data_IF_261036770250
#
_entry.id   IF_261036770250
#
_cell.length_a   1.000
_cell.length_b   1.000
_cell.length_c   1.000
_cell.angle_alpha   90.00
_cell.angle_beta   90.00
_cell.angle_gamma   90.00
#
_symmetry.space_group_name_H-M   'P 1'
#
loop_
_entity.id
_entity.type
_entity.pdbx_description
1 polymer ?
#
# COMPACT_ATOMS: atom_id res chain seq x y z
N UNK A 1 -11.51 8.46 -18.81
CA UNK A 1 -10.68 9.98 -18.99
C UNK A 1 -9.62 9.57 -17.77
N UNK A 2 -9.88 8.37 -17.09
CA UNK A 2 -8.62 8.28 -15.86
C UNK A 2 -6.95 7.79 -16.87
N UNK A 3 -7.45 6.73 -18.07
CA UNK A 3 -6.31 6.48 -18.81
C UNK A 3 -4.95 6.82 -19.07
N UNK A 4 -5.32 8.75 -19.44
CA UNK A 4 -4.31 9.28 -20.13
C UNK A 4 -3.07 9.86 -19.23
N UNK A 5 -3.40 9.29 -17.42
CA UNK A 5 -2.22 10.06 -16.70
C UNK A 5 -1.10 9.01 -16.82
N UNK A 6 -2.10 7.44 -16.47
CA UNK A 6 -1.09 6.56 -15.80
C UNK A 6 0.21 6.31 -17.23
N UNK A 7 -0.53 6.48 -18.38
CA UNK A 7 0.56 6.59 -19.68
C UNK A 7 1.46 7.38 -19.44
N UNK A 8 1.61 8.83 -19.08
CA UNK A 8 2.57 9.25 -18.75
C UNK A 8 4.16 9.61 -17.94
N UNK A 9 3.35 8.11 -17.31
CA UNK A 9 4.63 7.71 -16.26
C UNK A 9 5.75 6.72 -16.73
N UNK A 10 6.46 7.57 -17.85
CA UNK A 10 7.81 6.74 -19.08
C UNK A 10 8.83 5.73 -17.97
N UNK A 11 8.42 4.97 -17.48
CA UNK A 11 9.17 4.02 -16.32
C UNK A 11 10.20 3.85 -16.95
N UNK A 12 11.15 4.31 -18.15
CA UNK A 12 12.49 3.94 -18.67
C UNK A 12 13.24 4.98 -18.05
N UNK A 13 12.52 5.88 -17.41
CA UNK A 13 13.24 7.02 -16.99
C UNK A 13 13.61 6.62 -15.04
N UNK A 14 13.44 5.32 -14.93
CA UNK A 14 12.98 5.58 -13.56
C UNK A 14 14.41 5.05 -12.68
N UNK A 15 15.46 4.52 -13.47
CA UNK A 15 16.75 4.44 -13.38
C UNK A 15 17.84 5.60 -12.58
N UNK A 16 17.34 6.91 -13.11
CA UNK A 16 17.83 8.15 -12.43
C UNK A 16 17.29 8.80 -10.89
N UNK A 17 15.90 8.32 -10.35
CA UNK A 17 15.31 8.67 -9.41
C UNK A 17 16.05 7.29 -8.13
N UNK A 18 15.96 6.30 -8.70
CA UNK A 18 16.37 5.53 -7.65
C UNK A 18 15.73 5.16 -6.71
N UNK A 19 15.51 5.07 -5.34
CA UNK A 19 15.21 4.32 -4.18
C UNK A 19 14.15 5.61 -3.99
N UNK A 20 14.54 6.67 -3.99
CA UNK A 20 13.46 7.75 -3.63
C UNK A 20 12.18 8.11 -5.01
N UNK A 21 12.48 8.09 -6.20
CA UNK A 21 11.39 7.52 -7.14
C UNK A 21 10.32 7.14 -6.69
N UNK A 22 11.15 5.75 -6.14
CA UNK A 22 10.12 4.47 -5.82
C UNK A 22 9.27 4.91 -4.53
N UNK A 23 10.13 5.42 -3.59
CA UNK A 23 9.13 5.36 -2.48
C UNK A 23 8.01 6.47 -3.01
N UNK A 24 8.20 7.69 -3.79
CA UNK A 24 7.25 8.76 -3.94
C UNK A 24 6.01 8.21 -4.72
N UNK A 25 6.73 7.32 -6.17
CA UNK A 25 5.68 6.66 -6.63
C UNK A 25 4.43 5.65 -6.21
N UNK A 26 5.42 4.73 -4.82
CA UNK A 26 4.53 3.94 -4.27
C UNK A 26 3.51 4.61 -2.85
N UNK A 27 3.86 5.78 -2.47
CA UNK A 27 3.34 6.55 -1.61
C UNK A 27 2.10 7.40 -2.42
N UNK A 28 2.13 7.85 -3.86
CA UNK A 28 1.38 8.41 -4.32
C UNK A 28 0.24 7.79 -4.98
N UNK A 29 0.80 6.22 -5.60
CA UNK A 29 0.16 4.69 -5.78
C UNK A 29 -0.96 4.39 -4.94
N UNK A 30 -0.46 4.65 -3.46
CA UNK A 30 -1.40 3.81 -2.25
C UNK A 30 -1.75 5.35 -1.54
N UNK A 31 -1.81 6.23 -1.78
CA UNK A 31 -2.25 7.20 -1.07
C UNK A 31 -3.67 7.72 -1.65
N UNK A 32 -3.93 7.27 -3.30
CA UNK A 32 -5.07 7.75 -3.57
C UNK A 32 -6.27 6.73 -3.95
N UNK A 33 -7.22 5.94 -3.17
CA UNK A 33 -8.19 5.15 -3.60
C UNK A 33 -8.22 4.24 -5.03
N UNK A 34 -7.67 4.61 -6.24
CA UNK A 34 -8.26 4.36 -7.32
C UNK A 34 -7.60 3.87 -8.01
N UNK A 35 -6.08 3.29 -7.81
CA UNK A 35 -5.49 2.46 -8.60
C UNK A 35 -4.27 2.18 -7.87
N UNK A 36 -4.35 0.90 -7.56
CA UNK A 36 -3.07 0.08 -6.47
C UNK A 36 -1.63 -0.30 -7.83
N UNK A 37 -2.22 -0.47 -8.94
CA UNK A 37 -1.91 -1.48 -10.50
C UNK A 37 -0.12 -0.19 -10.13
N UNK A 38 -0.27 1.04 -10.85
CA UNK A 38 0.88 1.56 -10.22
C UNK A 38 2.04 1.14 -9.20
N UNK A 39 1.52 1.30 -8.33
CA UNK A 39 2.41 0.91 -7.05
C UNK A 39 2.99 -0.44 -7.17
N UNK A 40 2.63 -1.44 -7.95
CA UNK A 40 2.91 -2.97 -7.76
C UNK A 40 3.93 -2.54 -8.79
N UNK A 41 3.79 -2.17 -10.33
CA UNK A 41 4.36 -1.97 -11.14
C UNK A 41 5.90 -1.41 -10.94
N UNK A 42 5.27 -0.14 -10.38
CA UNK A 42 6.47 0.12 -10.02
C UNK A 42 7.79 -0.67 -9.03
N UNK A 43 6.99 -1.22 -8.11
CA UNK A 43 8.32 -2.21 -7.10
C UNK A 43 8.75 -3.29 -8.15
N UNK A 44 7.88 -3.66 -9.05
CA UNK A 44 8.34 -5.09 -9.83
C UNK A 44 9.44 -4.58 -11.09
N UNK A 45 9.23 -3.26 -11.21
CA UNK A 45 10.32 -2.52 -12.45
C UNK A 45 11.43 -2.04 -11.42
N UNK A 46 11.10 -1.49 -10.37
CA UNK A 46 12.88 -1.28 -9.35
C UNK A 46 13.48 -2.28 -9.14
N UNK A 47 12.89 -3.60 -8.85
CA UNK A 47 13.06 -4.91 -8.63
C UNK A 47 14.26 -5.46 -9.60
N UNK A 48 14.17 -5.17 -10.84
CA UNK A 48 14.83 -5.57 -12.14
C UNK A 48 16.62 -4.96 -12.07
N UNK A 49 16.53 -3.22 -11.58
CA UNK A 49 17.39 -2.54 -11.76
C UNK A 49 18.10 -2.33 -10.25
N UNK A 50 17.15 -2.32 -9.27
CA UNK A 50 17.79 -1.87 -7.82
C UNK A 50 17.94 -3.20 -6.67
N UNK A 51 18.59 -3.34 -5.68
CA UNK A 51 18.53 -3.81 -4.53
C UNK A 51 17.16 -3.90 -4.26
N UNK A 52 16.24 -5.32 -4.39
CA UNK A 52 15.18 -5.94 -4.00
C UNK A 52 14.85 -5.72 -2.82
N UNK A 53 15.22 -5.36 -2.05
CA UNK A 53 15.27 -5.84 -0.29
C UNK A 53 14.89 -4.34 0.35
N UNK A 54 15.60 -3.60 -0.83
CA UNK A 54 15.73 -1.72 -0.09
C UNK A 54 14.71 -1.63 -1.06
N UNK A 55 14.38 -2.20 -2.37
CA UNK A 55 13.05 -1.73 -3.15
C UNK A 55 12.04 -2.37 -2.20
N UNK A 56 11.87 -3.22 -1.69
CA UNK A 56 10.46 -3.56 -0.80
C UNK A 56 10.35 -2.82 0.58
N UNK A 57 11.94 -2.65 1.61
CA UNK A 57 11.33 -1.40 2.54
C UNK A 57 11.03 -0.52 1.88
N UNK A 58 11.79 0.87 1.14
CA UNK A 58 11.14 1.86 1.01
C UNK A 58 9.65 1.98 0.41
N UNK A 59 9.21 0.86 -0.77
CA UNK A 59 8.17 1.29 -1.14
C UNK A 59 7.01 0.56 -0.09
N UNK A 60 7.43 -0.43 0.48
CA UNK A 60 6.52 -0.49 2.31
C UNK A 60 6.31 0.70 3.12
N UNK A 61 6.76 1.33 3.42
CA UNK A 61 7.21 2.39 3.85
C UNK A 61 6.37 3.58 3.46
N UNK A 62 6.15 4.33 1.99
CA UNK A 62 5.65 4.60 1.18
C UNK A 62 4.32 4.20 1.31
N UNK A 63 3.95 3.11 0.81
CA UNK A 63 2.66 2.61 0.81
C UNK A 63 1.95 2.40 2.03
N UNK A 64 2.74 2.21 3.34
CA UNK A 64 1.93 2.59 4.48
C UNK A 64 1.45 3.87 5.07
N UNK A 65 2.72 4.96 4.75
CA UNK A 65 2.26 6.41 4.85
C UNK A 65 1.13 6.38 3.95
N UNK A 66 0.72 6.49 2.59
CA UNK A 66 -0.09 6.91 1.65
C UNK A 66 -1.46 6.42 2.25
N UNK A 67 -1.69 4.55 3.27
CA UNK A 67 -2.74 4.12 3.58
C UNK A 67 -3.28 5.17 4.91
N UNK A 68 -2.22 5.86 5.49
CA UNK A 68 -3.08 6.97 6.43
C UNK A 68 -4.11 7.39 6.06
N UNK A 69 -4.33 8.35 4.75
CA UNK A 69 -5.06 8.63 4.19
C UNK A 69 -6.38 8.14 4.38
N UNK A 70 -6.95 6.61 4.23
CA UNK A 70 -8.35 5.85 4.68
C UNK A 70 -8.06 5.95 5.84
N UNK A 71 -7.24 5.79 7.05
CA UNK A 71 -7.46 5.43 8.79
C UNK A 71 -7.61 7.08 8.80
N UNK A 72 -7.14 8.03 8.36
CA UNK A 72 -7.82 9.45 9.00
C UNK A 72 -9.50 9.44 8.30
N UNK A 73 -9.59 9.08 7.24
CA UNK A 73 -10.88 9.07 6.70
C UNK A 73 -11.96 8.46 7.78
N UNK A 74 -11.51 7.37 7.89
CA UNK A 74 -12.38 6.17 9.28
C UNK A 74 -12.56 7.13 9.80
N UNK A 75 -11.17 7.46 10.81
CA UNK A 75 -11.72 8.52 11.86
C UNK A 75 -12.34 9.38 11.89
N UNK A 76 -12.34 10.78 10.81
CA UNK A 76 -13.17 11.31 10.98
C UNK A 76 -14.53 10.93 10.59
N UNK A 77 -15.24 9.48 10.56
CA UNK A 77 -16.45 9.45 10.32
C UNK A 77 -16.96 9.46 8.88
N UNK A 78 -15.75 9.43 7.96
CA UNK A 78 -16.53 10.03 6.52
C UNK A 78 -16.63 8.56 5.94
N UNK A 79 -17.43 7.87 5.41
CA UNK A 79 -17.65 6.54 4.76
C UNK A 79 -18.63 6.56 3.68
N UNK A 80 -18.13 5.93 2.53
CA UNK A 80 -19.04 5.68 1.23
C UNK A 80 -18.52 4.42 0.75
N UNK A 81 -18.91 3.04 1.67
CA UNK A 81 -18.44 2.34 1.00
C UNK A 81 -19.28 0.96 0.77
N UNK A 82 -18.99 -0.01 0.39
CA UNK A 82 -19.90 -1.40 -0.16
C UNK A 82 -19.50 -1.96 1.77
N UNK A 83 -21.27 -1.58 2.44
CA UNK A 83 -21.54 -2.33 3.77
C UNK A 83 -21.11 -3.56 3.92
N UNK A 84 -21.14 -4.20 2.49
CA UNK A 84 -21.11 -5.95 3.34
C UNK A 84 -19.58 -6.33 3.58
N UNK A 85 -18.76 -5.70 2.61
CA UNK A 85 -17.30 -5.95 2.77
C UNK A 85 -16.63 -5.34 3.90
N UNK A 86 -17.09 -4.03 3.84
CA UNK A 86 -17.09 -3.29 4.89
C UNK A 86 -17.13 -3.95 6.35
N UNK A 87 -18.19 -4.49 6.43
CA UNK A 87 -18.56 -5.49 7.97
C UNK A 87 -17.87 -6.29 8.32
N UNK A 88 -17.88 -7.33 7.24
CA UNK A 88 -16.14 -8.31 7.81
C UNK A 88 -15.07 -7.88 7.97
N UNK A 89 -14.39 -6.70 7.43
CA UNK A 89 -13.68 -6.08 7.70
C UNK A 89 -12.97 -5.69 8.90
N UNK A 90 -13.87 -4.23 9.57
CA UNK A 90 -14.15 -4.48 10.35
C UNK A 90 -14.36 -5.52 11.67
N UNK A 91 -15.20 -6.35 11.58
CA UNK A 91 -15.21 -7.64 12.67
C UNK A 91 -13.50 -8.26 13.49
N UNK A 92 -12.89 -8.16 11.43
CA UNK A 92 -11.35 -8.89 11.92
C UNK A 92 -10.88 -7.81 12.25
N UNK A 93 -11.05 -6.18 12.11
CA UNK A 93 -9.92 -5.41 12.77
C UNK A 93 -10.42 -5.13 14.06
N UNK A 94 -11.50 -5.60 14.70
CA UNK A 94 -11.87 -5.40 16.14
C UNK A 94 -11.37 -6.49 16.35
N UNK A 95 -11.71 -7.60 15.98
CA UNK A 95 -11.50 -8.85 16.76
C UNK A 95 -9.58 -9.01 16.93
N UNK A 96 -8.55 -9.09 15.96
CA UNK A 96 -7.28 -9.05 15.80
C UNK A 96 -6.39 -7.57 15.85
N UNK A 97 -6.87 -6.67 15.70
CA UNK A 97 -6.20 -5.40 15.80
C UNK A 97 -5.31 -5.23 15.14
N UNK A 98 -3.95 -4.82 15.53
CA UNK A 98 -2.83 -4.84 14.41
C UNK A 98 -2.78 -5.63 13.32
N UNK A 99 -2.65 -7.27 13.84
CA UNK A 99 -2.62 -8.31 13.20
C UNK A 99 -3.55 -8.75 11.87
N UNK A 100 -4.32 -8.13 12.10
CA UNK A 100 -5.55 -8.33 10.93
C UNK A 100 -5.02 -7.22 9.71
N UNK A 101 -4.56 -6.02 10.25
CA UNK A 101 -3.89 -4.98 9.44
C UNK A 101 -2.56 -5.56 8.85
N UNK A 102 -1.34 -5.78 9.31
CA UNK A 102 -0.61 -6.67 8.91
C UNK A 102 -0.87 -7.44 7.78
N UNK A 103 -1.70 -8.91 8.19
CA UNK A 103 -2.09 -9.89 7.34
C UNK A 103 -2.70 -9.48 6.16
N UNK A 104 -3.80 -8.39 6.41
CA UNK A 104 -4.51 -7.82 5.07
C UNK A 104 -3.30 -6.29 3.90
N UNK A 105 -2.60 -6.15 4.76
CA UNK A 105 -1.21 -5.58 4.59
C UNK A 105 -0.15 -6.35 3.16
N UNK A 106 -0.17 -7.41 3.86
CA UNK A 106 1.06 -8.39 3.36
C UNK A 106 0.43 -8.80 1.88
N UNK A 107 -0.86 -9.48 1.92
CA UNK A 107 -1.50 -9.99 0.85
C UNK A 107 -1.56 -9.18 -0.30
N UNK A 108 -1.75 -8.96 -1.47
CA UNK A 108 -2.11 -8.73 -2.81
C UNK A 108 -3.57 -8.51 -2.60
N UNK A 109 -4.49 -7.88 -1.96
CA UNK A 109 -5.64 -7.42 -1.88
C UNK A 109 -6.19 -5.84 -1.89
N UNK A 110 -7.73 -5.81 -2.64
CA UNK A 110 -8.16 -4.32 -2.29
C UNK A 110 -9.20 -3.88 -1.01
N UNK A 111 -8.93 -5.13 -0.31
CA UNK A 111 -9.58 -4.64 0.53
C UNK A 111 -8.60 -3.68 2.24
N UNK A 112 -7.43 -3.61 2.17
CA UNK A 112 -6.57 -3.05 2.99
C UNK A 112 -6.97 -1.42 3.03
N UNK A 113 -7.83 -0.92 2.07
CA UNK A 113 -8.04 0.58 2.05
C UNK A 113 -9.54 0.43 2.93
N UNK A 114 -10.68 -0.40 3.00
CA UNK A 114 -10.85 -0.37 4.24
C UNK A 114 -10.88 -0.77 5.52
N UNK A 115 -9.45 -1.95 5.72
CA UNK A 115 -8.81 -2.18 6.90
C UNK A 115 -8.40 -0.80 7.43
N UNK A 116 -7.94 0.37 6.90
CA UNK A 116 -7.72 1.74 7.13
C UNK A 116 -8.56 1.94 7.97
N UNK A 117 -9.62 2.17 6.85
CA UNK A 117 -10.87 2.98 7.59
C UNK A 117 -11.45 2.35 8.91
N UNK A 118 -11.73 0.95 8.80
CA UNK A 118 -11.94 0.26 10.21
C UNK A 118 -11.04 0.71 10.95
N UNK A 119 -9.89 0.57 11.11
CA UNK A 119 -8.88 0.69 11.98
C UNK A 119 -8.87 2.39 12.45
N UNK A 120 -8.94 3.10 11.50
CA UNK A 120 -9.59 4.86 12.00
C UNK A 120 -10.90 4.75 12.56
N UNK A 121 -12.30 3.97 12.88
CA UNK A 121 -12.92 4.13 12.95
C UNK A 121 -13.05 3.30 14.77
N UNK A 122 -12.48 2.83 14.61
CA UNK A 122 -11.96 1.84 15.96
C UNK A 122 -11.08 2.85 17.17
N UNK A 123 -10.61 3.30 16.38
CA UNK A 123 -9.63 4.52 17.52
C UNK A 123 -8.49 3.69 17.18
N UNK A 124 -8.35 2.89 16.69
CA UNK A 124 -6.54 2.27 16.80
C UNK A 124 -5.71 3.29 17.24
N UNK A 125 -4.35 2.46 18.06
CA UNK A 125 -3.34 4.04 17.60
C UNK A 125 -2.62 4.05 16.24
N UNK A 126 -2.68 5.17 15.91
CA UNK A 126 -2.30 5.56 14.54
C UNK A 126 -1.07 5.06 14.38
N UNK A 127 0.13 4.80 15.39
CA UNK A 127 1.10 3.96 15.39
C UNK A 127 1.20 2.47 15.17
N UNK A 128 0.55 2.08 16.03
CA UNK A 128 0.27 0.44 15.64
C UNK A 128 -0.33 -0.16 14.50
N UNK A 129 -1.57 0.84 13.77
CA UNK A 129 -1.56 0.97 12.47
C UNK A 129 -0.58 0.80 11.97
N UNK A 130 0.19 2.29 11.73
CA UNK A 130 1.19 2.33 10.98
C UNK A 130 2.26 1.38 10.41
N UNK A 131 2.91 0.94 11.89
CA UNK A 131 3.65 -0.11 12.06
C UNK A 131 3.30 -1.37 11.26
N UNK A 132 2.34 -1.88 11.65
CA UNK A 132 2.05 -3.36 11.01
C UNK A 132 1.28 -3.14 9.56
N UNK A 133 1.05 -2.02 9.09
CA UNK A 133 0.68 -1.17 7.95
C UNK A 133 2.01 -1.64 6.95
N UNK A 134 2.92 -0.82 7.57
CA UNK A 134 4.31 -0.74 7.06
C UNK A 134 4.97 -2.22 6.51
N UNK A 135 4.49 -2.92 8.38
CA UNK A 135 5.24 -4.30 8.31
C UNK A 135 4.97 -5.32 7.05
N UNK A 136 3.69 -5.29 7.02
CA UNK A 136 2.79 -6.27 5.53
C UNK A 136 3.54 -5.35 4.47
N UNK A 137 2.85 -4.55 4.26
CA UNK A 137 3.49 -3.84 2.75
C UNK A 137 5.04 -4.50 2.63
N UNK A 138 5.58 -3.67 3.32
CA UNK A 138 7.53 -4.18 3.26
C UNK A 138 7.36 -5.79 2.56
N UNK A 139 6.78 -6.60 3.20
CA UNK A 139 6.57 -8.19 2.89
C UNK A 139 6.25 -8.23 1.67
N UNK A 140 5.04 -8.09 1.45
CA UNK A 140 4.43 -7.62 -0.09
C UNK A 140 5.16 -7.05 -1.03
N UNK A 141 5.96 -5.86 -1.23
CA UNK A 141 7.05 -5.08 -2.17
C UNK A 141 8.37 -5.79 -2.20
N UNK A 142 8.48 -6.50 -0.98
CA UNK A 142 9.79 -7.31 -0.79
C UNK A 142 9.25 -8.32 -2.08
N UNK A 143 8.38 -9.23 -1.90
CA UNK A 143 7.69 -10.33 -2.99
C UNK A 143 8.46 -9.90 -4.39
N UNK A 144 7.33 -8.88 -4.47
CA UNK A 144 7.18 -8.42 -5.74
C UNK A 144 8.71 -7.72 -6.34
N UNK A 145 9.16 -7.01 -5.58
CA UNK A 145 10.65 -6.52 -6.11
C UNK A 145 11.56 -7.83 -6.86
N UNK A 146 11.22 -9.11 -5.61
CA UNK A 146 12.55 -10.50 -5.91
C UNK A 146 11.69 -11.04 -7.10
N UNK A 147 10.57 -10.92 -7.26
CA UNK A 147 9.83 -11.70 -8.81
C UNK A 147 10.49 -10.72 -10.10
N UNK A 148 10.06 -9.37 -10.03
CA UNK A 148 10.64 -8.34 -11.18
C UNK A 148 12.56 -8.65 -11.06
N UNK A 149 13.34 -8.67 -10.10
CA UNK A 149 14.47 -9.28 -10.02
C UNK A 149 14.84 -10.89 -11.48
N UNK A 150 13.71 -12.11 -10.60
CA UNK A 150 13.87 -12.92 -11.46
C UNK A 150 13.65 -13.05 -12.91
N UNK A 151 12.88 -11.95 -13.48
CA UNK A 151 12.31 -11.90 -14.42
C UNK A 151 13.43 -10.88 -15.75
N UNK A 152 14.76 -11.10 -15.28
CA UNK A 152 15.79 -10.10 -16.18
C UNK A 152 16.57 -11.20 -16.67
#
# INVERSE_FOLDING_TARGET
MISLGLLLIDFRHFGQYGYVGVFVLVLLGNATVVVPAPAFMTALAAGRTLNPWLVGVISGLGAGIGELTGYIAGRAGRSAFDQQRFTRIQGYVERWGAFAIFGLAALPNPLMDLAGIAAGIARMPWYKFLVACCAGKIVRFTILALIGQSTT
#
